data_IF_267320359543
#
_entry.id   IF_267320359543
#
_cell.length_a   1.000
_cell.length_b   1.000
_cell.length_c   1.000
_cell.angle_alpha   90.00
_cell.angle_beta   90.00
_cell.angle_gamma   90.00
#
_symmetry.space_group_name_H-M   'P 1'
#
loop_
_entity.id
_entity.type
_entity.pdbx_description
1 polymer ?
#
# COMPACT_ATOMS: atom_id res chain seq x y z
N UNK A 1 18.30 -25.88 -2.75
CA UNK A 1 17.46 -27.00 -2.33
C UNK A 1 16.26 -26.03 -2.66
N UNK A 2 15.31 -26.81 -2.76
CA UNK A 2 14.44 -26.18 -3.50
C UNK A 2 13.47 -24.80 -2.67
N UNK A 3 13.18 -24.22 -2.81
CA UNK A 3 12.20 -23.08 -2.54
C UNK A 3 11.24 -23.00 -1.99
N UNK A 4 10.40 -22.82 -0.74
CA UNK A 4 9.94 -22.90 -0.28
C UNK A 4 8.99 -22.28 0.02
N UNK A 5 7.48 -22.02 -0.81
CA UNK A 5 6.68 -20.79 -0.52
C UNK A 5 5.58 -20.89 0.67
N UNK A 6 5.19 -19.62 1.36
CA UNK A 6 3.83 -19.62 2.33
C UNK A 6 3.07 -18.64 2.16
N UNK A 7 1.92 -18.54 1.66
CA UNK A 7 0.77 -17.17 1.16
C UNK A 7 0.16 -17.08 2.68
N UNK A 8 -0.33 -15.95 3.44
CA UNK A 8 -0.69 -15.82 4.36
C UNK A 8 -1.94 -15.17 4.57
N UNK A 9 -3.18 -15.06 4.65
CA UNK A 9 -4.17 -13.61 4.14
C UNK A 9 -4.65 -13.42 6.10
N UNK A 10 -4.42 -11.87 5.80
CA UNK A 10 -4.13 -11.44 7.69
C UNK A 10 -5.04 -10.45 7.44
N UNK A 11 -6.05 -9.61 8.10
CA UNK A 11 -6.52 -8.68 8.75
C UNK A 11 -6.18 -7.70 9.51
N UNK A 12 -5.80 -6.25 9.23
CA UNK A 12 -5.86 -5.43 10.52
C UNK A 12 -6.70 -4.40 10.77
N UNK A 13 -6.96 -4.41 12.08
CA UNK A 13 -8.04 -3.31 12.26
C UNK A 13 -7.41 -1.81 12.12
N UNK A 14 -8.27 -0.87 11.70
CA UNK A 14 -7.86 0.28 10.90
C UNK A 14 -8.06 0.75 12.56
N UNK A 15 -7.24 2.13 13.02
CA UNK A 15 -7.70 2.84 14.22
C UNK A 15 -8.66 3.68 13.61
N UNK A 16 -9.77 3.75 13.64
CA UNK A 16 -11.61 4.27 13.52
C UNK A 16 -11.74 3.62 12.19
N UNK A 17 -12.00 4.44 11.16
CA UNK A 17 -12.98 4.20 9.36
C UNK A 17 -11.87 5.21 9.22
N UNK A 18 -11.19 4.25 7.89
CA UNK A 18 -10.39 5.14 6.46
C UNK A 18 -11.33 5.13 5.61
N UNK A 19 -11.90 6.35 5.14
CA UNK A 19 -13.30 7.00 4.11
C UNK A 19 -12.47 7.73 3.22
N UNK A 20 -12.74 7.08 1.46
CA UNK A 20 -12.41 7.40 0.33
C UNK A 20 -14.30 8.04 -0.29
N UNK A 21 -14.05 8.37 -1.31
CA UNK A 21 -15.15 8.98 -1.76
C UNK A 21 -16.29 7.58 -2.41
N UNK A 22 -15.29 6.67 -2.73
CA UNK A 22 -15.99 5.54 -3.30
C UNK A 22 -16.55 4.42 -2.02
N UNK A 23 -16.17 5.11 -0.42
CA UNK A 23 -16.57 4.16 0.97
C UNK A 23 -15.71 3.89 1.60
N UNK A 24 -16.39 3.31 2.79
CA UNK A 24 -15.29 3.07 4.24
C UNK A 24 -14.91 1.71 4.15
N UNK A 25 -13.76 1.46 4.90
CA UNK A 25 -12.96 0.35 5.41
C UNK A 25 -12.68 0.57 7.34
N UNK A 26 -13.23 -0.73 7.56
CA UNK A 26 -12.80 -0.36 9.08
C UNK A 26 -11.56 -1.69 9.43
N UNK A 27 -11.22 -2.32 8.12
CA UNK A 27 -9.71 -3.13 8.35
C UNK A 27 -8.91 -3.06 7.19
N UNK A 28 -8.00 -3.53 7.13
CA UNK A 28 -6.71 -3.74 5.86
C UNK A 28 -6.87 -5.18 5.97
N UNK A 29 -7.54 -5.65 4.54
CA UNK A 29 -6.50 -7.38 4.57
C UNK A 29 -5.99 -6.90 3.51
N UNK A 30 -4.88 -8.13 3.42
CA UNK A 30 -3.42 -7.96 3.10
C UNK A 30 -3.37 -9.44 2.84
N UNK A 31 -2.37 -9.87 1.84
CA UNK A 31 -1.62 -11.65 1.12
C UNK A 31 -0.14 -10.74 1.97
N UNK A 32 0.47 -11.71 2.71
CA UNK A 32 1.89 -12.17 2.81
C UNK A 32 2.46 -13.18 2.26
N UNK A 33 3.55 -13.44 1.66
CA UNK A 33 4.34 -14.10 0.74
C UNK A 33 5.77 -13.80 1.61
N UNK A 34 5.86 -15.57 2.07
CA UNK A 34 7.11 -16.11 2.51
C UNK A 34 7.81 -17.20 1.66
N UNK A 35 9.18 -16.80 0.88
CA UNK A 35 9.82 -17.50 0.20
C UNK A 35 11.29 -17.87 0.97
N UNK A 36 11.02 -19.25 0.99
CA UNK A 36 12.42 -19.62 1.65
C UNK A 36 13.29 -20.32 0.71
N UNK A 37 15.08 -20.16 1.16
CA UNK A 37 15.74 -21.14 0.39
C UNK A 37 16.80 -20.75 1.16
N UNK A 38 17.53 -21.99 1.39
CA UNK A 38 18.72 -22.44 2.43
C UNK A 38 19.26 -21.72 3.35
N UNK A 39 17.31 -21.68 4.11
CA UNK A 39 17.80 -21.32 5.67
C UNK A 39 17.14 -19.75 5.92
N UNK A 40 17.40 -18.83 4.64
CA UNK A 40 17.18 -17.53 4.44
C UNK A 40 15.22 -17.27 3.78
N UNK A 41 14.77 -16.32 4.73
CA UNK A 41 13.60 -16.44 4.04
C UNK A 41 13.13 -14.77 4.16
N UNK A 42 13.00 -14.33 2.33
CA UNK A 42 12.24 -13.64 2.17
C UNK A 42 10.56 -13.16 2.09
N UNK A 43 10.32 -11.50 2.53
CA UNK A 43 8.89 -11.19 2.56
C UNK A 43 8.50 -10.61 1.64
N UNK A 44 6.97 -10.36 0.96
CA UNK A 44 6.53 -9.50 0.36
C UNK A 44 4.69 -9.41 1.00
N UNK A 45 4.34 -7.78 0.99
CA UNK A 45 3.01 -7.82 1.57
C UNK A 45 2.39 -6.99 0.15
N UNK A 46 0.99 -7.87 -0.11
CA UNK A 46 0.68 -6.92 -1.23
C UNK A 46 -1.09 -6.92 -0.59
N UNK A 47 -1.92 -5.51 -0.82
CA UNK A 47 -3.53 -5.10 -0.94
C UNK A 47 -4.03 -5.49 -2.34
N UNK A 48 -4.76 -6.35 -2.10
CA UNK A 48 -6.03 -6.44 -3.23
C UNK A 48 -6.86 -5.28 -3.23
N UNK A 49 -6.91 -5.01 -4.35
CA UNK A 49 -8.13 -4.01 -4.85
C UNK A 49 -8.97 -3.95 -5.69
N UNK A 50 -10.03 -4.10 -4.90
CA UNK A 50 -11.77 -4.20 -5.77
C UNK A 50 -11.35 -3.43 -6.76
N UNK A 51 -11.42 -2.10 -6.65
CA UNK A 51 -11.95 -1.25 -7.26
C UNK A 51 -10.93 -1.62 -9.27
N UNK A 52 -9.78 -2.76 -9.07
CA UNK A 52 -9.13 -3.17 -10.07
C UNK A 52 -9.67 -4.19 -10.43
N UNK A 53 -10.64 -4.75 -9.97
CA UNK A 53 -10.89 -6.32 -10.28
C UNK A 53 -10.15 -7.23 -9.42
N UNK A 54 -9.60 -7.54 -8.53
CA UNK A 54 -9.03 -7.99 -7.54
C UNK A 54 -9.46 -8.31 -6.07
N UNK A 55 -9.39 -9.39 -5.58
CA UNK A 55 -10.14 -10.29 -4.92
C UNK A 55 -9.11 -10.60 -3.75
N UNK A 56 -9.41 -11.13 -2.24
CA UNK A 56 -8.41 -11.73 -1.76
C UNK A 56 -8.39 -13.32 -2.08
N UNK A 57 -9.33 -14.26 -2.58
CA UNK A 57 -8.99 -15.48 -3.28
C UNK A 57 -8.63 -15.14 -4.46
N UNK A 58 -8.96 -14.51 -5.74
CA UNK A 58 -8.51 -14.09 -6.57
C UNK A 58 -6.14 -14.01 -6.81
N UNK A 59 -6.01 -13.04 -5.73
CA UNK A 59 -5.03 -12.71 -5.43
C UNK A 59 -4.16 -13.54 -4.91
N UNK A 60 -4.76 -14.15 -3.87
CA UNK A 60 -4.06 -15.51 -3.12
C UNK A 60 -3.73 -16.98 -4.23
N UNK A 61 -4.66 -17.26 -4.94
CA UNK A 61 -4.96 -18.15 -6.21
C UNK A 61 -3.91 -17.84 -7.07
N UNK A 62 -4.07 -16.48 -7.69
CA UNK A 62 -2.37 -16.27 -8.38
C UNK A 62 -1.09 -16.56 -7.78
N UNK A 63 -0.99 -16.42 -6.87
CA UNK A 63 0.25 -16.24 -5.45
C UNK A 63 0.54 -18.22 -5.62
N UNK A 64 -0.52 -18.69 -5.57
CA UNK A 64 -0.19 -20.28 -5.34
C UNK A 64 -0.16 -20.90 -6.60
N UNK A 65 -0.45 -20.29 -7.36
CA UNK A 65 -0.62 -20.75 -8.60
C UNK A 65 1.54 -20.87 -9.31
N UNK A 66 1.75 -19.84 -8.54
CA UNK A 66 3.38 -19.94 -9.15
C UNK A 66 4.53 -20.11 -7.94
N UNK A 67 3.39 -21.68 -7.46
CA UNK A 67 4.61 -22.57 -6.53
C UNK A 67 5.76 -23.00 -6.75
N UNK A 68 5.10 -23.71 -7.91
CA UNK A 68 6.04 -24.84 -9.06
C UNK A 68 7.65 -23.99 -9.43
N UNK A 69 6.91 -22.77 -10.37
CA UNK A 69 7.67 -21.56 -10.79
C UNK A 69 8.92 -21.00 -9.42
N UNK A 70 8.37 -20.99 -8.68
CA UNK A 70 8.94 -20.14 -7.55
C UNK A 70 9.69 -21.66 -6.39
N UNK A 71 9.22 -23.02 -6.48
CA UNK A 71 9.90 -23.94 -6.24
C UNK A 71 11.42 -24.35 -7.01
N UNK A 72 11.64 -24.49 -8.28
CA UNK A 72 11.93 -23.98 -9.22
C UNK A 72 13.25 -23.05 -9.45
N UNK A 73 12.80 -21.70 -8.89
CA UNK A 73 13.81 -20.85 -8.74
C UNK A 73 13.23 -19.39 -9.60
N UNK A 74 12.51 -19.40 -9.70
CA UNK A 74 12.47 -17.83 -11.07
C UNK A 74 12.61 -17.23 -10.49
N UNK A 75 13.18 -16.14 -11.29
CA UNK A 75 14.34 -14.53 -11.07
C UNK A 75 12.78 -13.87 -11.15
N UNK A 76 13.20 -12.59 -10.75
CA UNK A 76 12.52 -11.44 -10.63
C UNK A 76 12.19 -11.01 -11.79
N UNK A 77 13.31 -11.11 -12.74
CA UNK A 77 13.46 -10.57 -13.74
C UNK A 77 12.69 -11.27 -15.12
N UNK A 78 12.32 -12.91 -15.03
CA UNK A 78 10.99 -14.06 -15.68
C UNK A 78 9.99 -13.71 -14.88
N UNK A 79 9.28 -13.44 -13.82
CA UNK A 79 8.54 -13.38 -12.90
C UNK A 79 7.53 -11.98 -13.52
N UNK A 80 8.67 -10.94 -14.37
CA UNK A 80 8.09 -9.92 -15.16
C UNK A 80 6.95 -10.58 -16.12
N UNK A 81 7.76 -11.54 -16.81
CA UNK A 81 6.46 -12.35 -18.39
C UNK A 81 5.89 -13.77 -17.80
N UNK A 82 6.21 -14.05 -16.43
CA UNK A 82 5.32 -15.22 -16.17
C UNK A 82 3.76 -14.56 -15.10
N UNK A 83 4.00 -13.44 -14.92
CA UNK A 83 2.51 -13.25 -14.31
C UNK A 83 2.50 -10.65 -14.73
N UNK A 84 1.22 -10.39 -14.61
CA UNK A 84 0.44 -9.53 -15.08
C UNK A 84 0.90 -8.52 -13.81
N UNK A 85 1.11 -7.40 -14.26
CA UNK A 85 1.33 -5.93 -13.24
C UNK A 85 0.04 -6.36 -11.96
N UNK A 86 0.07 -6.59 -11.06
CA UNK A 86 -1.49 -6.44 -9.81
C UNK A 86 -0.44 -7.09 -8.24
N UNK A 87 -1.54 -6.89 -7.22
CA UNK A 87 -1.33 -7.41 -6.43
C UNK A 87 -0.34 -8.79 -5.85
N UNK A 88 -1.19 -9.92 -6.56
CA UNK A 88 -0.14 -11.09 -6.61
C UNK A 88 1.40 -10.83 -7.09
N UNK A 89 2.12 -10.21 -7.95
CA UNK A 89 2.94 -10.00 -8.37
C UNK A 89 3.64 -9.00 -7.73
N UNK A 90 3.41 -8.04 -6.89
CA UNK A 90 3.24 -7.23 -5.74
C UNK A 90 4.25 -8.24 -4.65
N UNK A 91 3.34 -8.87 -4.20
CA UNK A 91 4.17 -9.92 -3.07
C UNK A 91 5.42 -11.08 -3.43
N UNK A 92 4.85 -11.50 -4.49
CA UNK A 92 6.11 -12.23 -5.00
C UNK A 92 7.46 -11.82 -5.19
N UNK A 93 7.06 -10.35 -5.92
CA UNK A 93 8.93 -9.51 -6.25
C UNK A 93 9.02 -9.36 -5.55
N UNK A 94 8.77 -8.76 -4.51
CA UNK A 94 8.95 -7.94 -3.23
C UNK A 94 9.49 -9.14 -2.35
N UNK A 95 9.41 -10.33 -1.99
CA UNK A 95 9.54 -11.50 -1.29
C UNK A 95 10.46 -11.80 -1.92
N UNK A 96 10.80 -12.40 -3.52
CA UNK A 96 12.27 -12.54 -3.91
C UNK A 96 13.09 -11.12 -3.51
N UNK A 97 12.94 -9.91 -4.04
CA UNK A 97 14.34 -8.91 -3.22
C UNK A 97 14.80 -9.08 -2.01
N UNK A 98 13.68 -9.42 -0.89
CA UNK A 98 13.97 -9.55 0.35
C UNK A 98 15.10 -10.72 0.56
N UNK A 99 14.30 -11.59 -0.63
CA UNK A 99 15.30 -13.70 -0.20
C UNK A 99 16.59 -12.97 -1.01
N UNK A 100 16.76 -12.24 -1.89
CA UNK A 100 17.94 -12.46 -2.72
C UNK A 100 18.98 -11.26 -1.42
N UNK A 101 18.33 -10.48 -0.99
CA UNK A 101 18.97 -9.41 0.02
C UNK A 101 19.66 -10.11 1.33
N UNK A 102 19.12 -11.26 1.57
CA UNK A 102 19.46 -12.00 3.10
C UNK A 102 20.12 -13.03 2.57
N UNK A 103 19.93 -13.57 1.05
CA UNK A 103 21.49 -14.39 0.29
C UNK A 103 22.27 -13.96 0.66
N UNK A 104 22.81 -12.90 -0.29
CA UNK A 104 23.69 -12.32 -0.51
C UNK A 104 24.33 -10.81 0.73
N UNK A 105 23.73 -10.94 1.87
CA UNK A 105 23.87 -10.27 2.66
C UNK A 105 24.05 -8.52 2.65
N UNK A 106 23.52 -8.47 0.99
CA UNK A 106 23.61 -6.92 0.46
C UNK A 106 21.76 -6.26 0.58
N UNK A 107 21.83 -5.01 1.39
CA UNK A 107 20.73 -4.63 1.54
C UNK A 107 20.29 -4.15 0.29
N UNK A 108 18.60 -4.71 0.20
CA UNK A 108 18.24 -4.31 -1.07
C UNK A 108 18.27 -2.73 -2.13
N UNK A 109 18.48 -1.54 -0.79
CA UNK A 109 18.98 -0.53 -0.77
C UNK A 109 19.89 -0.66 -1.71
N UNK A 110 21.19 -1.05 -1.40
CA UNK A 110 22.33 -1.17 -2.01
C UNK A 110 22.42 -1.87 -3.30
N UNK A 111 21.34 -2.16 -4.00
CA UNK A 111 21.31 -3.22 -4.68
C UNK A 111 21.07 -2.23 -5.85
N UNK A 112 19.99 -1.41 -5.66
CA UNK A 112 19.06 -0.02 -6.87
C UNK A 112 19.46 1.32 -6.72
N UNK A 113 19.98 1.35 -5.24
CA UNK A 113 20.01 2.88 -5.47
C UNK A 113 21.49 3.45 -6.07
N UNK A 114 20.90 5.05 -6.48
CA UNK A 114 21.96 5.60 -7.12
C UNK A 114 22.40 7.01 -5.77
N UNK A 115 21.64 6.52 -5.12
CA UNK A 115 21.85 8.17 -3.69
C UNK A 115 21.57 7.40 -2.39
N UNK A 116 22.60 7.53 -1.42
CA UNK A 116 22.20 7.72 0.15
C UNK A 116 20.92 7.60 0.98
N UNK A 117 20.86 6.74 1.55
CA UNK A 117 19.40 6.84 2.20
C UNK A 117 18.95 7.96 3.36
N UNK A 118 17.98 8.31 3.43
CA UNK A 118 17.57 9.73 4.17
C UNK A 118 16.07 9.22 4.59
N UNK A 119 16.11 9.80 5.40
CA UNK A 119 14.54 9.82 6.17
C UNK A 119 13.93 10.85 5.17
N UNK A 120 12.27 9.96 4.85
CA UNK A 120 11.85 10.70 3.96
C UNK A 120 10.17 11.12 4.71
N UNK A 121 9.83 12.48 4.62
CA UNK A 121 7.99 13.14 4.55
C UNK A 121 7.62 12.15 3.91
N UNK A 122 6.64 11.76 5.12
CA UNK A 122 5.43 11.01 4.64
C UNK A 122 4.07 11.91 4.81
N UNK A 123 2.95 11.43 3.38
CA UNK A 123 2.00 12.48 4.03
C UNK A 123 0.87 11.70 5.05
N UNK A 124 0.37 12.11 5.98
CA UNK A 124 -0.83 11.59 6.61
C UNK A 124 -2.08 11.76 6.21
N UNK A 125 -2.84 10.98 5.69
CA UNK A 125 -4.07 10.86 5.44
C UNK A 125 -5.06 11.45 6.17
N UNK A 126 -6.06 11.94 6.07
CA UNK A 126 -7.40 12.40 6.73
C UNK A 126 -8.55 12.22 6.14
N UNK A 127 -9.02 10.80 6.55
CA UNK A 127 -10.37 10.46 6.13
C UNK A 127 -11.56 11.53 5.73
N UNK A 128 -12.14 11.51 4.20
CA UNK A 128 -13.21 11.75 4.05
C UNK A 128 -14.66 11.78 5.14
N UNK A 129 -14.46 12.87 5.62
CA UNK A 129 -15.74 12.83 6.91
C UNK A 129 -17.04 14.84 6.31
N UNK A 130 -17.71 14.62 7.58
CA UNK A 130 -18.05 16.01 7.65
C UNK A 130 -17.18 17.18 7.96
N UNK A 131 -17.14 18.33 7.47
CA UNK A 131 -16.55 19.57 7.75
C UNK A 131 -15.86 19.18 8.70
N UNK A 132 -16.21 19.19 10.07
CA UNK A 132 -15.98 19.70 11.35
C UNK A 132 -15.33 18.63 11.96
N UNK A 133 -15.57 17.29 11.40
CA UNK A 133 -14.98 16.10 12.10
C UNK A 133 -13.52 16.10 11.07
N UNK A 134 -13.37 16.68 9.85
CA UNK A 134 -11.96 16.68 8.84
C UNK A 134 -11.41 17.64 9.88
N UNK A 135 -11.85 18.76 10.34
CA UNK A 135 -11.26 19.91 10.77
C UNK A 135 -10.80 19.01 12.09
N UNK A 136 -11.58 18.89 12.92
CA UNK A 136 -11.16 17.78 13.94
C UNK A 136 -9.92 16.67 14.38
N UNK A 137 -10.05 16.04 13.34
CA UNK A 137 -8.95 15.22 12.42
C UNK A 137 -7.56 15.89 12.11
N UNK A 138 -7.67 16.97 11.36
CA UNK A 138 -6.49 17.99 11.12
C UNK A 138 -5.93 19.09 11.95
N UNK A 139 -6.59 18.97 12.87
CA UNK A 139 -6.15 19.55 14.28
C UNK A 139 -5.57 18.88 15.28
N UNK A 140 -5.91 17.35 15.53
CA UNK A 140 -5.29 16.48 15.88
C UNK A 140 -3.76 16.23 15.55
N UNK A 141 -3.55 16.27 14.13
CA UNK A 141 -2.67 16.24 13.19
C UNK A 141 -1.81 17.58 12.70
N UNK A 142 -2.11 18.85 13.40
CA UNK A 142 -1.59 19.71 12.69
C UNK A 142 0.08 19.70 12.93
N UNK A 143 0.84 19.25 13.56
CA UNK A 143 2.12 19.28 14.10
C UNK A 143 2.76 18.79 12.59
N UNK A 144 1.89 18.14 11.55
CA UNK A 144 2.52 17.33 10.87
C UNK A 144 2.66 17.97 9.70
N UNK A 145 3.98 18.32 8.55
CA UNK A 145 4.23 18.73 7.76
C UNK A 145 3.64 18.78 6.47
N UNK A 146 2.87 17.24 6.45
CA UNK A 146 1.73 17.50 5.02
C UNK A 146 0.82 16.28 5.53
N UNK A 147 -0.35 17.04 5.13
CA UNK A 147 -1.64 16.40 5.28
C UNK A 147 -2.02 15.87 3.81
N UNK A 148 -2.73 14.48 3.72
CA UNK A 148 -3.16 14.46 2.56
C UNK A 148 -4.88 14.09 3.01
N UNK A 149 -5.72 14.91 1.88
CA UNK A 149 -7.31 15.08 2.16
C UNK A 149 -8.24 14.30 1.50
N UNK A 150 -8.50 13.41 1.79
CA UNK A 150 -9.83 12.71 1.05
C UNK A 150 -10.87 13.55 1.23
N UNK A 151 -11.16 13.38 -0.39
CA UNK A 151 -12.27 14.37 -0.69
C UNK A 151 -13.05 13.79 -1.91
N UNK A 152 -14.03 14.38 -2.65
CA UNK A 152 -14.77 13.75 -3.92
C UNK A 152 -16.53 13.35 -3.67
N UNK A 153 -17.10 14.44 -3.02
CA UNK A 153 -18.55 14.79 -3.40
C UNK A 153 -18.79 16.09 -2.93
N UNK A 154 -19.93 16.62 -2.89
CA UNK A 154 -20.89 17.56 -2.31
C UNK A 154 -19.94 18.42 -1.57
N UNK A 155 -20.16 19.82 -1.40
CA UNK A 155 -19.55 20.24 0.22
C UNK A 155 -17.82 20.36 0.45
N UNK A 156 -16.91 19.95 -0.76
CA UNK A 156 -15.91 20.13 -0.81
C UNK A 156 -14.98 21.29 -0.03
N UNK A 157 -15.59 22.22 -0.59
CA UNK A 157 -15.39 23.93 -0.55
C UNK A 157 -15.14 23.65 1.00
N UNK A 158 -16.18 23.28 1.74
CA UNK A 158 -16.39 23.25 3.29
C UNK A 158 -15.06 22.71 3.87
N UNK A 159 -15.07 21.37 3.42
CA UNK A 159 -14.13 20.46 3.98
C UNK A 159 -12.87 20.88 3.88
N UNK A 160 -12.30 21.51 2.67
CA UNK A 160 -11.16 22.27 2.17
C UNK A 160 -11.09 23.59 3.31
N UNK A 161 -12.00 24.46 3.38
CA UNK A 161 -11.68 25.22 4.57
C UNK A 161 -11.58 25.35 5.95
N UNK A 162 -12.67 24.13 6.52
CA UNK A 162 -12.19 23.52 7.69
C UNK A 162 -11.16 23.25 8.03
N UNK A 163 -10.05 22.65 7.09
CA UNK A 163 -9.04 21.99 7.12
C UNK A 163 -8.31 22.47 7.39
N UNK A 164 -7.71 23.18 6.68
CA UNK A 164 -6.99 24.65 6.06
C UNK A 164 -7.02 25.34 7.43
N UNK A 165 -7.87 25.68 7.96
CA UNK A 165 -8.33 26.58 8.81
C UNK A 165 -7.56 25.66 10.34
N UNK A 166 -7.79 24.44 10.13
CA UNK A 166 -7.11 23.37 11.35
C UNK A 166 -5.80 23.31 11.48
N UNK A 167 -5.29 23.23 10.18
CA UNK A 167 -4.14 22.93 10.30
C UNK A 167 -3.23 24.16 9.23
N UNK A 168 -2.83 25.62 9.66
CA UNK A 168 -2.37 26.34 8.85
C UNK A 168 -1.06 26.12 8.35
N UNK A 169 0.01 25.61 9.26
CA UNK A 169 1.40 25.40 8.98
C UNK A 169 1.13 24.20 8.30
N UNK A 170 0.45 23.18 7.77
CA UNK A 170 0.60 21.88 7.30
C UNK A 170 0.58 22.40 5.32
N UNK A 171 1.51 21.60 4.73
CA UNK A 171 0.83 21.31 2.96
C UNK A 171 -0.19 20.43 3.39
N UNK A 172 -0.89 20.66 2.40
CA UNK A 172 -2.05 19.82 1.85
C UNK A 172 -2.31 19.61 0.50
N UNK A 173 -2.66 17.94 0.47
CA UNK A 173 -2.54 17.58 -0.96
C UNK A 173 -3.98 17.20 -0.90
N UNK A 174 -4.77 17.37 -1.82
CA UNK A 174 -6.12 16.39 -1.73
C UNK A 174 -6.18 15.35 -3.01
N UNK A 175 -6.87 14.23 -2.57
CA UNK A 175 -7.20 13.11 -3.02
C UNK A 175 -8.71 12.95 -3.53
N UNK A 176 -9.44 13.39 -4.21
CA UNK A 176 -10.53 12.92 -4.97
C UNK A 176 -10.93 11.62 -5.28
N UNK A 177 -10.31 10.73 -5.46
CA UNK A 177 -10.54 9.20 -5.40
C UNK A 177 -11.54 8.99 -6.75
N UNK A 178 -11.54 9.57 -7.96
CA UNK A 178 -12.38 9.84 -8.64
C UNK A 178 -13.89 10.74 -8.82
N UNK A 179 -13.99 11.14 -7.30
CA UNK A 179 -15.10 11.62 -6.99
C UNK A 179 -15.22 13.15 -7.60
N UNK A 180 -14.91 13.70 -8.76
CA UNK A 180 -14.90 14.64 -9.15
C UNK A 180 -15.47 14.69 -10.35
N UNK A 181 -16.02 15.61 -11.11
CA UNK A 181 -16.44 15.49 -12.54
C UNK A 181 -16.48 17.22 -12.66
N UNK A 182 -16.57 17.89 -13.95
CA UNK A 182 -16.59 18.64 -14.67
C UNK A 182 -17.40 19.74 -14.19
N UNK A 183 -18.49 19.70 -13.30
CA UNK A 183 -19.40 20.33 -12.64
C UNK A 183 -19.26 20.74 -10.92
N UNK A 184 -17.95 19.83 -10.60
CA UNK A 184 -17.67 20.22 -8.72
C UNK A 184 -16.55 20.43 -8.08
#
# INVERSE_FOLDING_TARGET
MARVISVEAERFPIAGTFTISRGSKTEAEVISCAITENGRTGRGECVPYKRYGETMEGVRGAIEAMRSEIAHGISRIALLGAMPAGAARNAIDCALWDLEAKISGTPVAHTIRTVPLRALQTAYTLSLAEPEAMAAQARANAQRPLLKVKIGGDNDIARIRAVTAAAPDSRIILDANEGWNDDN
#
